data_IF_200293859763
#
_entry.id   IF_200293859763
#
_cell.length_a   1.000
_cell.length_b   1.000
_cell.length_c   1.000
_cell.angle_alpha   90.00
_cell.angle_beta   90.00
_cell.angle_gamma   90.00
#
_symmetry.space_group_name_H-M   'P 1'
#
loop_
_entity.id
_entity.type
_entity.pdbx_description
1 polymer ?
#
# COMPACT_ATOMS: atom_id res chain seq x y z
N UNK A 1 -30.07 -5.56 -14.24
CA UNK A 1 -28.99 -4.98 -14.29
C UNK A 1 -27.73 -6.48 -14.94
N UNK A 2 -27.42 -6.03 -15.95
CA UNK A 2 -26.95 -6.71 -17.15
C UNK A 2 -25.27 -7.24 -16.49
N UNK A 3 -24.47 -8.25 -16.91
CA UNK A 3 -23.20 -8.50 -16.48
C UNK A 3 -22.30 -7.31 -16.59
N UNK A 4 -22.38 -6.64 -17.64
CA UNK A 4 -21.41 -5.47 -17.86
C UNK A 4 -21.64 -4.26 -16.88
N UNK A 5 -22.93 -4.19 -17.04
CA UNK A 5 -23.46 -3.25 -15.34
C UNK A 5 -23.04 -3.33 -14.31
N UNK A 6 -23.17 -4.23 -13.60
CA UNK A 6 -22.72 -4.85 -12.84
C UNK A 6 -21.00 -5.11 -12.45
N UNK A 7 -20.40 -4.82 -14.06
CA UNK A 7 -18.59 -5.30 -13.67
C UNK A 7 -18.36 -3.52 -13.42
N UNK A 8 -19.14 -2.50 -14.22
CA UNK A 8 -19.06 -1.29 -14.43
C UNK A 8 -19.51 -0.70 -12.56
N UNK A 9 -20.07 -0.93 -12.01
CA UNK A 9 -20.64 -0.79 -11.05
C UNK A 9 -18.95 -1.37 -9.77
N UNK A 10 -18.97 -2.22 -10.28
CA UNK A 10 -18.12 -2.96 -9.05
C UNK A 10 -16.53 -2.18 -9.05
N UNK A 11 -16.57 -1.86 -10.48
CA UNK A 11 -14.90 -0.81 -10.24
C UNK A 11 -14.93 0.46 -9.74
N UNK A 12 -16.33 0.97 -10.06
CA UNK A 12 -16.99 2.53 -9.13
C UNK A 12 -16.81 2.09 -7.77
N UNK A 13 -17.19 0.91 -7.14
CA UNK A 13 -17.11 1.11 -5.65
C UNK A 13 -15.88 0.33 -5.27
N UNK A 14 -14.86 -0.29 -6.23
CA UNK A 14 -13.06 -0.22 -6.20
C UNK A 14 -12.11 1.26 -5.97
N UNK A 15 -13.11 1.73 -6.99
CA UNK A 15 -12.23 3.22 -6.59
C UNK A 15 -12.60 4.26 -5.73
N UNK A 16 -14.12 3.83 -4.99
CA UNK A 16 -14.97 4.93 -3.92
C UNK A 16 -13.80 4.16 -2.60
N UNK A 17 -13.25 3.01 -2.83
CA UNK A 17 -12.55 2.33 -1.64
C UNK A 17 -10.92 3.14 -1.52
N UNK A 18 -10.59 3.10 -2.65
CA UNK A 18 -8.96 3.77 -2.91
C UNK A 18 -9.03 5.08 -2.17
N UNK A 19 -10.01 5.81 -2.98
CA UNK A 19 -10.54 7.28 -2.59
C UNK A 19 -10.55 7.27 -1.23
N UNK A 20 -11.00 6.45 -0.36
CA UNK A 20 -11.50 6.67 1.20
C UNK A 20 -9.98 6.21 1.83
N UNK A 21 -9.59 4.99 1.52
CA UNK A 21 -8.12 5.00 2.47
C UNK A 21 -7.09 5.92 2.30
N UNK A 22 -7.11 6.46 0.83
CA UNK A 22 -6.16 7.97 0.78
C UNK A 22 -6.62 9.20 1.25
N UNK A 23 -7.93 9.13 1.54
CA UNK A 23 -8.71 10.30 2.11
C UNK A 23 -8.51 10.09 3.93
N UNK A 24 -8.73 8.81 4.39
CA UNK A 24 -9.15 8.61 5.25
C UNK A 24 -7.53 8.38 6.81
N UNK A 25 -6.67 7.88 5.64
CA UNK A 25 -5.52 7.18 6.46
C UNK A 25 -4.18 8.01 6.90
N UNK A 26 -3.97 8.32 7.89
CA UNK A 26 -2.93 9.07 7.89
C UNK A 26 -1.43 8.00 7.58
N UNK A 27 -1.17 6.95 7.53
CA UNK A 27 -0.09 5.84 6.97
C UNK A 27 -0.10 6.02 5.47
N UNK A 28 -1.52 5.73 5.20
CA UNK A 28 -1.58 5.89 3.42
C UNK A 28 -0.73 7.18 2.61
N UNK A 29 -0.91 8.58 3.51
CA UNK A 29 -0.41 9.43 3.16
C UNK A 29 0.82 9.64 2.94
N UNK A 30 1.68 8.75 4.16
CA UNK A 30 3.09 8.46 4.31
C UNK A 30 3.38 7.60 2.59
N UNK A 31 2.84 6.31 2.22
CA UNK A 31 3.09 5.52 1.58
C UNK A 31 2.84 6.27 0.63
N UNK A 32 1.73 7.02 0.26
CA UNK A 32 1.50 8.20 -1.36
C UNK A 32 3.06 8.83 -1.58
N UNK A 33 3.53 9.68 -0.11
CA UNK A 33 4.19 10.54 -0.37
C UNK A 33 6.17 9.40 -0.43
N UNK A 34 6.23 8.66 0.00
CA UNK A 34 7.19 7.62 -0.63
C UNK A 34 7.42 7.29 -1.92
N UNK A 35 6.08 7.20 -2.70
CA UNK A 35 5.95 6.62 -3.84
C UNK A 35 5.70 7.40 -4.95
N UNK A 36 5.83 8.78 -4.70
CA UNK A 36 6.28 10.01 -5.27
C UNK A 36 7.54 10.26 -5.50
N UNK A 37 8.13 10.50 -4.24
CA UNK A 37 9.38 10.64 -4.04
C UNK A 37 10.37 9.32 -5.09
N UNK A 38 9.98 8.31 -4.61
CA UNK A 38 10.39 7.08 -5.56
C UNK A 38 10.13 7.46 -6.74
N UNK A 39 9.31 7.59 -7.62
CA UNK A 39 9.06 7.79 -8.86
C UNK A 39 9.83 9.15 -9.36
N UNK A 40 9.98 9.76 -8.34
CA UNK A 40 10.74 11.29 -8.89
C UNK A 40 12.30 10.53 -9.06
N UNK A 41 12.94 10.25 -8.14
CA UNK A 41 13.87 9.67 -8.34
C UNK A 41 14.50 8.43 -9.20
N UNK A 42 13.31 7.61 -9.74
CA UNK A 42 13.42 6.95 -11.04
C UNK A 42 13.50 7.63 -12.09
N UNK A 43 12.59 8.68 -12.34
CA UNK A 43 12.94 9.52 -13.68
C UNK A 43 14.48 10.09 -12.95
N UNK A 44 14.58 10.76 -12.51
CA UNK A 44 16.15 11.52 -12.03
C UNK A 44 17.43 10.99 -12.32
N UNK A 45 17.59 9.33 -12.12
CA UNK A 45 18.42 8.14 -12.03
C UNK A 45 18.50 7.97 -13.25
N UNK A 46 17.09 7.71 -14.23
CA UNK A 46 16.83 6.30 -15.35
C UNK A 46 16.79 5.50 -15.15
N UNK A 47 16.31 4.71 -14.05
CA UNK A 47 16.06 3.75 -14.00
C UNK A 47 15.86 2.53 -14.97
N UNK A 48 16.47 1.58 -14.99
CA UNK A 48 15.63 0.27 -16.27
C UNK A 48 13.99 -0.46 -16.06
N UNK A 49 13.35 -0.60 -17.26
CA UNK A 49 12.26 -0.70 -17.27
C UNK A 49 12.01 -1.97 -16.26
N UNK A 50 13.16 -2.85 -16.12
CA UNK A 50 13.38 -4.11 -15.20
C UNK A 50 12.86 -3.45 -13.98
N UNK A 51 13.67 -2.11 -13.24
CA UNK A 51 13.75 -1.97 -12.61
C UNK A 51 12.11 -0.81 -11.65
N UNK A 52 11.95 -0.33 -12.84
CA UNK A 52 10.29 0.16 -13.22
C UNK A 52 9.16 -1.11 -12.22
N UNK A 53 9.71 -2.07 -13.06
CA UNK A 53 8.79 -3.23 -12.70
C UNK A 53 8.69 -3.77 -11.24
N UNK A 54 9.84 -3.75 -11.03
CA UNK A 54 9.50 -4.08 -9.49
C UNK A 54 9.19 -2.84 -8.67
N UNK A 55 9.78 -1.98 -8.53
CA UNK A 55 9.75 -0.47 -7.86
C UNK A 55 7.90 -0.35 -7.66
N UNK A 56 6.66 -0.74 -9.07
CA UNK A 56 5.62 -0.45 -9.51
C UNK A 56 4.77 -1.90 -8.35
N UNK A 57 5.76 -3.02 -8.30
CA UNK A 57 5.05 -3.84 -7.77
C UNK A 57 4.81 -3.95 -5.97
N UNK A 58 5.84 -3.28 -5.82
CA UNK A 58 6.50 -2.75 -4.30
C UNK A 58 5.33 -1.79 -4.16
N UNK A 59 4.98 -0.57 -4.96
CA UNK A 59 4.26 0.37 -4.40
C UNK A 59 2.74 -0.61 -4.11
N UNK A 60 2.22 -1.23 -5.23
CA UNK A 60 0.98 -1.64 -5.22
C UNK A 60 0.99 -2.78 -4.27
N UNK A 61 1.95 -3.90 -3.86
CA UNK A 61 1.86 -4.41 -2.35
C UNK A 61 1.83 -3.77 -0.93
N UNK A 62 2.38 -2.68 -0.94
CA UNK A 62 2.43 -1.78 0.12
C UNK A 62 1.14 -0.90 0.26
N UNK A 63 0.44 -0.86 -0.63
CA UNK A 63 -0.90 0.08 -0.81
C UNK A 63 -1.88 -0.96 -0.19
N UNK A 64 -1.65 -1.84 -1.09
CA UNK A 64 -2.79 -3.03 -1.05
C UNK A 64 -2.60 -3.82 0.55
N UNK A 65 -1.52 -3.87 1.53
CA UNK A 65 -1.55 -4.55 2.90
C UNK A 65 -1.97 -3.19 3.15
N UNK A 66 -1.78 -1.85 3.11
CA UNK A 66 -2.36 -0.74 3.74
C UNK A 66 -4.27 -0.65 3.74
N UNK A 67 -4.24 -1.50 2.78
CA UNK A 67 -5.78 -1.36 2.31
C UNK A 67 -6.72 -2.18 3.12
N UNK A 68 -5.94 -3.60 3.16
CA UNK A 68 -6.12 -4.75 3.82
C UNK A 68 -6.44 -4.22 5.79
N UNK A 69 -5.22 -3.36 5.59
CA UNK A 69 -5.35 -3.50 7.33
C UNK A 69 -6.13 -2.36 7.73
N UNK A 70 -6.67 -1.63 6.97
CA UNK A 70 -7.61 -0.72 7.32
C UNK A 70 -9.00 -1.12 7.08
N UNK A 71 -9.02 -1.99 6.74
CA UNK A 71 -11.08 -2.77 6.32
C UNK A 71 -10.67 -3.54 7.39
N UNK A 72 -9.70 -4.56 7.93
CA UNK A 72 -9.81 -5.20 9.05
C UNK A 72 -9.57 -4.35 10.06
N UNK A 73 -9.28 -3.38 10.49
CA UNK A 73 -9.70 -2.07 11.87
C UNK A 73 -10.71 -2.13 11.95
N UNK A 74 -11.89 -1.51 11.39
CA UNK A 74 -12.78 -1.16 10.47
C UNK A 74 -13.81 -2.52 11.54
N UNK A 75 -13.15 -3.65 10.63
CA UNK A 75 -14.49 -4.43 10.80
C UNK A 75 -14.48 -4.92 12.27
N UNK A 76 -12.96 -5.33 12.66
CA UNK A 76 -12.52 -5.14 14.06
C UNK A 76 -13.64 -4.40 15.31
N UNK A 77 -13.35 -3.61 14.62
CA UNK A 77 -13.73 -2.34 15.90
C UNK A 77 -15.45 -2.20 15.86
N UNK A 78 -16.14 -2.87 14.39
CA UNK A 78 -17.73 -2.95 14.57
C UNK A 78 -18.04 -4.08 15.13
N UNK A 79 -17.33 -5.19 15.36
CA UNK A 79 -17.76 -6.55 16.19
C UNK A 79 -17.04 -6.43 17.14
N UNK A 80 -16.21 -5.72 17.76
CA UNK A 80 -15.77 -5.77 19.40
C UNK A 80 -15.40 -3.79 19.20
N UNK A 81 -16.25 -3.51 19.55
CA UNK A 81 -16.10 -2.01 19.89
C UNK A 81 -15.13 -2.02 21.23
N UNK A 82 -15.29 -3.10 22.65
CA UNK A 82 -14.60 -2.85 23.45
C UNK A 82 -13.21 -3.61 23.12
N UNK A 83 -12.43 -3.55 24.09
CA UNK A 83 -11.15 -4.35 24.02
C UNK A 83 -11.54 -5.38 24.37
N UNK A 84 -10.36 -6.82 23.49
CA UNK A 84 -10.64 -8.03 23.68
C UNK A 84 -9.59 -8.47 23.10
N UNK A 85 -8.70 -9.34 23.85
CA UNK A 85 -7.24 -9.97 23.43
C UNK A 85 -7.25 -10.23 22.33
N UNK A 86 -7.90 -11.11 21.37
CA UNK A 86 -8.27 -11.44 20.34
C UNK A 86 -8.24 -10.35 18.96
N UNK A 87 -8.97 -10.14 19.46
CA UNK A 87 -9.73 -8.29 18.55
C UNK A 87 -7.80 -7.87 18.47
N UNK A 88 -7.35 -7.67 19.26
CA UNK A 88 -6.06 -7.12 19.40
C UNK A 88 -5.01 -7.63 18.89
N UNK A 89 -4.98 -9.12 18.80
CA UNK A 89 -4.20 -9.78 18.52
C UNK A 89 -4.05 -9.80 16.71
N UNK A 90 -5.37 -9.58 15.99
CA UNK A 90 -5.94 -9.37 14.84
C UNK A 90 -5.74 -8.41 14.72
N UNK A 91 -5.36 -6.73 14.94
CA UNK A 91 -5.22 -5.78 14.45
C UNK A 91 -3.39 -5.49 14.39
N UNK A 92 -3.18 -6.31 15.24
CA UNK A 92 -1.71 -6.48 15.16
C UNK A 92 -0.86 -7.38 13.91
N UNK A 93 -1.72 -8.16 13.64
CA UNK A 93 -1.32 -9.35 13.03
C UNK A 93 -1.04 -8.34 11.38
N UNK A 94 -2.42 -7.81 11.12
CA UNK A 94 -2.70 -6.81 9.87
C UNK A 94 -1.50 -5.86 9.80
N UNK A 95 -1.54 -4.56 11.05
CA UNK A 95 -0.75 -4.02 11.30
C UNK A 95 0.66 -4.84 10.70
N UNK A 96 1.16 -5.90 11.15
CA UNK A 96 2.26 -6.67 11.29
C UNK A 96 2.74 -6.71 9.96
N UNK A 97 1.76 -7.22 8.62
CA UNK A 97 1.52 -7.65 7.45
C UNK A 97 2.20 -6.21 6.57
N UNK A 98 1.38 -5.32 6.93
CA UNK A 98 1.72 -3.74 6.26
C UNK A 98 3.74 -3.21 6.62
N UNK A 99 3.97 -4.04 7.87
CA UNK A 99 5.40 -3.57 7.91
C UNK A 99 6.40 -4.75 7.18
N UNK A 100 6.33 -6.04 6.95
CA UNK A 100 6.68 -6.70 6.64
C UNK A 100 6.55 -6.06 5.09
N UNK A 101 5.75 -5.48 4.38
CA UNK A 101 5.62 -4.89 2.88
C UNK A 101 6.80 -4.44 3.05
N UNK A 102 6.49 -2.96 3.89
CA UNK A 102 7.45 -1.89 4.01
C UNK A 102 8.36 -1.82 3.85
N UNK A 103 9.04 -2.89 4.80
CA UNK A 103 10.59 -3.58 4.93
C UNK A 103 10.89 -4.20 3.96
N UNK A 104 10.38 -5.15 2.97
CA UNK A 104 10.79 -5.36 1.55
C UNK A 104 11.05 -4.16 0.69
N UNK A 105 9.91 -3.56 0.57
CA UNK A 105 9.90 -2.46 0.00
C UNK A 105 10.99 -1.29 -0.09
N UNK A 106 11.54 -1.19 1.45
CA UNK A 106 12.92 -0.30 2.22
C UNK A 106 13.89 -1.05 1.62
N UNK A 107 14.08 -2.40 1.45
CA UNK A 107 14.94 -3.22 1.04
C UNK A 107 15.16 -3.32 -0.45
N UNK A 108 14.30 -3.10 -1.07
CA UNK A 108 14.08 -3.42 -2.59
C UNK A 108 14.44 -1.96 -2.81
N UNK A 109 14.39 -0.83 -2.34
CA UNK A 109 14.75 0.74 -2.58
C UNK A 109 16.30 0.73 -2.77
N UNK A 110 17.09 0.42 -1.63
CA UNK A 110 17.92 0.58 -1.57
C UNK A 110 19.10 -0.05 -2.08
N UNK A 111 18.29 -1.47 -3.12
CA UNK A 111 18.95 -2.47 -3.60
C UNK A 111 18.87 -1.74 -5.26
N UNK A 112 17.94 -0.83 -5.50
CA UNK A 112 17.51 -0.69 -7.12
C UNK A 112 18.42 0.96 -6.81
N UNK A 113 18.33 1.84 -6.01
CA UNK A 113 18.96 3.12 -6.00
C UNK A 113 20.29 3.60 -5.75
N UNK A 114 20.69 2.24 -4.37
CA UNK A 114 22.16 2.77 -3.95
C UNK A 114 22.94 2.89 -5.18
N UNK A 115 23.11 1.92 -6.26
CA UNK A 115 24.22 1.73 -7.05
C UNK A 115 24.61 3.19 -7.83
N UNK A 116 23.28 3.59 -8.10
CA UNK A 116 23.13 5.08 -8.52
C UNK A 116 23.62 6.04 -8.08
N UNK A 117 23.41 5.98 -6.65
CA UNK A 117 23.88 7.27 -5.95
C UNK A 117 25.30 7.02 -5.57
N UNK A 118 25.97 6.30 -5.63
CA UNK A 118 27.42 5.88 -5.68
C UNK A 118 27.92 5.80 -6.40
N UNK A 119 27.38 5.90 -7.52
CA UNK A 119 28.09 6.64 -8.96
C UNK A 119 28.17 7.80 -9.73
N UNK A 120 27.47 8.58 -8.77
CA UNK A 120 27.31 10.12 -9.14
C UNK A 120 28.38 10.90 -9.10
#
# INVERSE_FOLDING_TARGET
>A
MNELQKRIKSFGYAFQGIAKLIKKEHNAWIHCAAIVLVTLAGFHFGITPTEWCIVTLCFGMVLAAEGFNTAIERLVDLVSPNYHPIAGDVKDIAAGAVLICAIAAGIIGIIVFLPYLLNC
#
